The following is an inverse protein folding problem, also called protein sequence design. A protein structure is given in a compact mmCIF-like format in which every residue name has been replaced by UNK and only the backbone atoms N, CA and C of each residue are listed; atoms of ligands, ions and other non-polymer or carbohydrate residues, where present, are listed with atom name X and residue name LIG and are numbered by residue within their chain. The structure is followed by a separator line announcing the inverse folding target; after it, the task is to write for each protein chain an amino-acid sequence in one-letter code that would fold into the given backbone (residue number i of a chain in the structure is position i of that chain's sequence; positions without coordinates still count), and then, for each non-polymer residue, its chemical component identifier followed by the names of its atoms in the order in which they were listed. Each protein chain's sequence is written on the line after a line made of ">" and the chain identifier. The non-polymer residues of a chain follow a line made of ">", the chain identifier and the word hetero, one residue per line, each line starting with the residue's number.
data_IF_969975815641
#
_entry.id   IF_969975815641
#
_cell.length_a   1.000
_cell.length_b   1.000
_cell.length_c   1.000
_cell.angle_alpha   90.00
_cell.angle_beta   90.00
_cell.angle_gamma   90.00
#
_symmetry.space_group_name_H-M   'P 1'
#
loop_
_entity.id
_entity.type
_entity.pdbx_description
1 polymer ?
2 non-polymer ?
3 non-polymer ?
4 water ?
#
# COMPACT_ATOMS: atom_id res chain seq x y z
N UNK A 32 21.46 14.22 -4.87
CA UNK A 32 20.14 13.56 -5.06
C UNK A 32 20.04 12.33 -4.19
N UNK A 33 18.85 12.11 -3.62
CA UNK A 33 18.60 10.93 -2.81
C UNK A 33 17.11 10.60 -2.84
N UNK A 34 16.82 9.34 -2.57
CA UNK A 34 15.46 8.83 -2.66
C UNK A 34 15.42 7.50 -1.92
N UNK A 35 14.47 7.38 -0.99
CA UNK A 35 14.36 6.23 -0.10
C UNK A 35 12.90 5.82 0.00
N UNK A 36 12.65 4.52 0.15
CA UNK A 36 11.33 4.00 0.55
C UNK A 36 11.29 3.94 2.08
N UNK A 37 10.34 4.64 2.69
CA UNK A 37 10.25 4.75 4.14
C UNK A 37 9.03 3.98 4.61
N UNK A 38 9.18 3.21 5.67
CA UNK A 38 8.06 2.46 6.25
C UNK A 38 6.94 3.37 6.74
N UNK A 39 5.72 3.05 6.32
CA UNK A 39 4.52 3.71 6.78
C UNK A 39 3.48 2.68 7.18
N UNK A 40 2.48 3.17 7.90
CA UNK A 40 1.25 2.46 8.10
C UNK A 40 0.26 3.00 7.06
N UNK A 41 -0.63 2.14 6.55
CA UNK A 41 -1.67 2.62 5.63
C UNK A 41 -3.00 1.89 5.83
N UNK A 42 -4.08 2.62 5.58
CA UNK A 42 -5.43 2.09 5.73
C UNK A 42 -5.79 1.33 4.46
N UNK A 43 -6.32 0.13 4.62
CA UNK A 43 -6.92 -0.62 3.53
C UNK A 43 -8.40 -0.75 3.88
N UNK A 44 -9.25 -0.10 3.09
CA UNK A 44 -10.68 -0.05 3.35
C UNK A 44 -11.49 -0.45 2.13
N UNK A 45 -12.78 -0.68 2.35
CA UNK A 45 -13.71 -0.95 1.27
C UNK A 45 -15.12 -0.69 1.77
N UNK A 46 -15.95 -0.10 0.91
CA UNK A 46 -17.33 0.24 1.25
C UNK A 46 -18.05 -0.94 1.90
N UNK A 47 -18.66 -0.70 3.06
CA UNK A 47 -19.39 -1.73 3.80
C UNK A 47 -18.57 -2.69 4.67
N UNK A 48 -17.24 -2.54 4.70
CA UNK A 48 -16.35 -3.46 5.43
C UNK A 48 -15.48 -2.73 6.46
N UNK A 49 -14.93 -3.49 7.40
CA UNK A 49 -14.04 -2.94 8.43
C UNK A 49 -12.66 -2.70 7.82
N UNK A 50 -12.17 -1.46 7.89
CA UNK A 50 -10.83 -1.15 7.39
C UNK A 50 -9.78 -1.84 8.24
N UNK A 51 -8.68 -2.23 7.61
CA UNK A 51 -7.50 -2.70 8.31
C UNK A 51 -6.37 -1.72 8.05
N UNK A 52 -5.32 -1.84 8.83
CA UNK A 52 -4.11 -1.09 8.60
C UNK A 52 -2.97 -2.08 8.42
N UNK A 53 -2.10 -1.81 7.44
CA UNK A 53 -0.97 -2.68 7.10
C UNK A 53 0.31 -1.85 6.99
N UNK A 54 1.46 -2.52 7.01
CA UNK A 54 2.75 -1.89 6.69
C UNK A 54 2.88 -1.72 5.18
N UNK A 55 3.30 -0.54 4.75
CA UNK A 55 3.69 -0.31 3.37
C UNK A 55 4.90 0.62 3.41
N UNK A 56 5.34 1.11 2.25
CA UNK A 56 6.38 2.13 2.20
C UNK A 56 5.95 3.27 1.32
N UNK A 57 6.53 4.44 1.58
CA UNK A 57 6.30 5.63 0.79
C UNK A 57 7.65 6.17 0.32
N UNK A 58 7.65 6.76 -0.87
CA UNK A 58 8.87 7.35 -1.43
C UNK A 58 9.10 8.72 -0.81
N UNK A 59 10.33 8.94 -0.36
CA UNK A 59 10.76 10.23 0.14
C UNK A 59 12.14 10.54 -0.42
N UNK A 60 12.29 11.72 -1.00
CA UNK A 60 13.55 12.07 -1.61
C UNK A 60 13.64 13.49 -2.10
N UNK A 61 14.82 13.82 -2.61
CA UNK A 61 15.09 15.08 -3.28
C UNK A 61 15.92 14.72 -4.51
N UNK A 62 15.34 14.88 -5.70
CA UNK A 62 15.96 14.47 -6.95
C UNK A 62 16.40 15.70 -7.74
N UNK A 63 17.70 15.99 -7.70
CA UNK A 63 18.28 17.17 -8.39
C UNK A 63 18.84 16.76 -9.76
N UNK A 83 11.98 13.04 -10.02
CA UNK A 83 11.02 12.71 -8.97
C UNK A 83 11.30 11.34 -8.33
N UNK A 84 11.10 11.27 -7.01
CA UNK A 84 11.35 10.05 -6.24
C UNK A 84 10.10 9.18 -6.33
N UNK A 85 10.21 8.06 -7.05
CA UNK A 85 9.06 7.19 -7.36
C UNK A 85 9.38 5.74 -7.05
N UNK A 86 8.34 4.87 -6.97
CA UNK A 86 8.61 3.45 -6.76
C UNK A 86 9.55 2.86 -7.83
N UNK A 87 10.52 2.08 -7.37
CA UNK A 87 11.49 1.37 -8.24
C UNK A 87 11.28 -0.15 -8.23
N UNK A 88 10.76 -0.68 -7.13
CA UNK A 88 10.40 -2.08 -7.01
C UNK A 88 9.12 -2.18 -6.19
N UNK A 89 8.19 -2.99 -6.67
CA UNK A 89 6.94 -3.23 -5.95
C UNK A 89 6.50 -4.67 -6.10
N UNK A 90 5.50 -5.03 -5.31
CA UNK A 90 4.91 -6.36 -5.33
C UNK A 90 3.46 -6.22 -4.87
N UNK A 91 2.73 -7.33 -4.82
CA UNK A 91 1.33 -7.32 -4.45
C UNK A 91 1.02 -8.25 -3.29
N UNK A 92 -0.01 -7.87 -2.56
CA UNK A 92 -0.47 -8.59 -1.38
C UNK A 92 -1.97 -8.66 -1.44
N UNK A 93 -2.52 -9.75 -0.93
CA UNK A 93 -3.96 -9.87 -0.70
C UNK A 93 -4.27 -9.51 0.76
N UNK A 94 -5.18 -8.57 0.95
CA UNK A 94 -5.65 -8.13 2.27
C UNK A 94 -7.14 -8.47 2.41
N UNK A 95 -7.48 -9.35 3.33
CA UNK A 95 -8.86 -9.72 3.59
C UNK A 95 -9.48 -8.75 4.59
N UNK A 96 -10.60 -8.14 4.21
CA UNK A 96 -11.36 -7.25 5.08
C UNK A 96 -12.64 -7.96 5.50
N UNK A 97 -12.96 -7.87 6.79
CA UNK A 97 -14.19 -8.44 7.34
C UNK A 97 -15.32 -7.45 7.10
N UNK A 98 -16.51 -7.95 6.75
CA UNK A 98 -17.65 -7.09 6.42
C UNK A 98 -18.84 -7.50 7.29
N UNK A 99 -18.82 -7.08 8.58
CA UNK A 99 -19.88 -7.50 9.49
C UNK A 99 -21.20 -6.82 9.16
N UNK A 100 -22.31 -7.54 9.35
CA UNK A 100 -23.63 -7.11 8.88
C UNK A 100 -24.03 -7.85 7.62
N UNK A 101 -23.09 -7.98 6.68
CA UNK A 101 -23.34 -8.63 5.39
C UNK A 101 -23.12 -10.15 5.51
N UNK A 102 -24.20 -10.89 5.73
CA UNK A 102 -24.12 -12.34 5.96
C UNK A 102 -23.70 -13.16 4.74
N UNK A 103 -24.14 -12.73 3.55
CA UNK A 103 -23.90 -13.47 2.31
C UNK A 103 -22.49 -13.24 1.72
N UNK A 104 -21.95 -12.04 1.89
CA UNK A 104 -20.55 -11.75 1.53
C UNK A 104 -19.88 -11.15 2.78
N UNK A 105 -19.51 -12.02 3.75
CA UNK A 105 -18.98 -11.56 5.03
C UNK A 105 -17.53 -11.07 5.00
N UNK A 106 -16.82 -11.27 3.90
CA UNK A 106 -15.49 -10.70 3.75
C UNK A 106 -15.15 -10.45 2.29
N UNK A 107 -14.16 -9.58 2.06
CA UNK A 107 -13.67 -9.32 0.70
C UNK A 107 -12.15 -9.30 0.73
N UNK A 108 -11.55 -9.71 -0.38
CA UNK A 108 -10.09 -9.64 -0.55
C UNK A 108 -9.76 -8.45 -1.43
N UNK A 109 -8.94 -7.55 -0.89
CA UNK A 109 -8.49 -6.37 -1.61
C UNK A 109 -7.03 -6.56 -1.98
N UNK A 110 -6.71 -6.25 -3.23
CA UNK A 110 -5.36 -6.45 -3.76
C UNK A 110 -4.64 -5.13 -3.56
N UNK A 111 -3.47 -5.18 -2.93
CA UNK A 111 -2.75 -3.98 -2.51
C UNK A 111 -1.30 -4.03 -3.02
N UNK A 112 -0.88 -2.96 -3.70
CA UNK A 112 0.50 -2.85 -4.15
C UNK A 112 1.39 -2.37 -3.01
N UNK A 113 2.44 -3.15 -2.74
CA UNK A 113 3.42 -2.86 -1.70
C UNK A 113 4.68 -2.29 -2.34
N UNK A 114 5.05 -1.07 -1.96
CA UNK A 114 6.32 -0.46 -2.41
C UNK A 114 7.49 -1.02 -1.60
N UNK A 115 8.53 -1.47 -2.30
CA UNK A 115 9.72 -2.03 -1.67
C UNK A 115 10.91 -1.06 -1.72
N UNK A 116 11.11 -0.41 -2.85
CA UNK A 116 12.24 0.51 -3.05
C UNK A 116 11.82 1.64 -3.94
N UNK A 117 12.51 2.78 -3.81
CA UNK A 117 12.22 3.96 -4.62
C UNK A 117 13.52 4.47 -5.21
N UNK A 118 13.40 5.24 -6.28
CA UNK A 118 14.57 5.81 -6.93
C UNK A 118 14.19 7.07 -7.67
N UNK A 119 15.17 7.92 -7.91
CA UNK A 119 14.97 9.12 -8.71
C UNK A 119 14.80 8.73 -10.18
N UNK A 120 13.66 9.11 -10.74
CA UNK A 120 13.28 8.74 -12.10
C UNK A 120 12.62 9.94 -12.77
N UNK A 121 12.79 10.04 -14.09
CA UNK A 121 12.19 11.12 -14.88
C UNK A 121 10.68 11.29 -14.61
N UNK A 122 10.24 12.55 -14.57
CA UNK A 122 8.86 12.94 -14.25
C UNK A 122 8.39 12.43 -12.89
X LIG B 1 6.84 -3.00 2.11
X LIG B 1 5.72 -2.40 1.45
X LIG B 1 6.50 -4.28 2.88
X LIG B 1 5.39 -4.96 2.24
X LIG B 1 6.19 -3.93 4.34
X LIG B 1 6.19 -5.11 5.17
X LIG C 1 10.60 -1.63 7.45
X LIG C 1 11.64 -1.86 8.54
X LIG C 1 12.25 -3.24 8.39
X LIG C 1 11.12 -4.26 8.49
X LIG C 1 10.16 -4.04 7.33
X LIG C 1 8.97 -5.02 7.26
X LIG C 1 12.96 0.01 9.45
X LIG C 1 14.05 1.00 9.16
X LIG C 1 12.67 -0.83 8.46
X LIG C 1 13.25 -3.46 9.40
X LIG C 1 11.66 -5.59 8.47
X LIG C 1 9.64 -2.70 7.38
X LIG C 1 8.83 -5.83 8.44
X LIG C 1 12.39 0.01 10.54
#
# INVERSE_FOLDING_TARGET
>A
MLRVLVGAVLPAMLLAAPPPINKLALFPDKSAWCEAKNITQIVGHSGCEAKSIQNRACLGQCFSYSVPNTFPQSTESLVHCDSCMPAQSMWEIVTLECPGHEEVPRVDKLVEKILHCSCQACGKEPSHEGLSVYVQGED
>B hetero
1 GOL C1 O1 C2 O2 C3 O3
>C hetero
1 NAG C1 C2 C3 C4 C5 C6 C7 C8 N2 O3 O4 O5 O6 O7
#
